data_IF_525898172261
#
_entry.id   IF_525898172261
#
_cell.length_a   1.000
_cell.length_b   1.000
_cell.length_c   1.000
_cell.angle_alpha   90.00
_cell.angle_beta   90.00
_cell.angle_gamma   90.00
#
_symmetry.space_group_name_H-M   'P 1'
#
loop_
_entity.id
_entity.type
_entity.pdbx_description
1 polymer ?
#
# COMPACT_ATOMS: atom_id res chain seq x y z
N UNK A 1 52.37 54.75 -18.85
CA UNK A 1 53.03 54.67 -20.23
C UNK A 1 51.80 54.52 -20.91
N UNK A 2 51.54 55.22 -21.72
CA UNK A 2 51.24 55.04 -23.63
C UNK A 2 50.69 54.46 -23.99
N UNK A 3 49.75 54.72 -24.90
CA UNK A 3 48.86 55.68 -25.92
C UNK A 3 48.37 55.13 -26.86
N UNK A 4 47.25 55.96 -27.13
CA UNK A 4 46.47 56.03 -28.19
C UNK A 4 45.96 55.12 -28.74
N UNK A 5 44.88 54.75 -29.51
CA UNK A 5 43.58 56.13 -29.66
C UNK A 5 43.35 55.68 -31.45
N UNK A 6 42.42 55.71 -31.73
CA UNK A 6 41.58 56.51 -33.00
C UNK A 6 40.54 56.20 -33.10
N UNK A 7 39.53 56.88 -33.49
CA UNK A 7 38.12 57.20 -33.79
C UNK A 7 38.53 57.19 -35.39
N UNK A 8 37.29 56.52 -35.80
CA UNK A 8 36.53 56.73 -37.32
C UNK A 8 35.38 56.73 -37.48
N UNK A 9 34.92 57.94 -37.60
CA UNK A 9 33.53 57.86 -38.10
C UNK A 9 33.14 57.71 -39.22
N UNK A 10 32.00 57.18 -40.06
CA UNK A 10 31.14 56.58 -41.09
C UNK A 10 29.84 57.08 -41.27
N UNK A 11 29.52 57.80 -42.07
CA UNK A 11 28.10 58.39 -42.17
C UNK A 11 26.94 57.27 -42.78
N UNK A 12 25.77 57.35 -43.26
CA UNK A 12 24.47 56.61 -43.15
C UNK A 12 24.42 56.51 -44.42
N UNK A 13 24.04 55.36 -45.10
CA UNK A 13 23.48 55.21 -46.59
C UNK A 13 21.99 54.49 -46.59
N UNK A 14 21.06 55.37 -47.02
CA UNK A 14 20.24 54.88 -47.57
C UNK A 14 19.59 53.56 -48.44
N UNK A 15 19.06 52.81 -47.87
CA UNK A 15 18.46 51.92 -49.33
C UNK A 15 17.21 51.20 -49.11
N UNK A 16 16.32 51.90 -49.76
CA UNK A 16 15.32 51.29 -49.84
C UNK A 16 14.48 50.24 -49.41
N UNK A 17 13.31 49.83 -49.03
CA UNK A 17 12.17 49.11 -48.37
C UNK A 17 12.08 48.40 -49.94
N UNK A 18 12.13 47.24 -50.10
CA UNK A 18 11.40 46.44 -50.95
C UNK A 18 10.26 45.06 -49.82
N UNK A 19 9.31 45.43 -50.06
CA UNK A 19 8.38 44.95 -49.83
C UNK A 19 7.73 43.44 -50.44
N UNK A 20 8.52 42.82 -50.03
CA UNK A 20 7.82 41.55 -50.50
C UNK A 20 6.57 40.50 -49.98
N UNK A 21 5.72 40.52 -50.40
CA UNK A 21 4.64 40.07 -50.04
C UNK A 21 4.82 38.19 -50.29
N UNK A 22 5.25 37.98 -49.22
CA UNK A 22 5.62 36.33 -49.32
C UNK A 22 3.84 35.87 -49.25
N UNK A 23 3.37 35.69 -50.26
CA UNK A 23 2.44 34.51 -50.40
C UNK A 23 2.62 33.38 -49.96
N UNK A 24 2.28 32.91 -48.42
CA UNK A 24 2.08 31.52 -48.23
C UNK A 24 1.41 30.75 -48.22
N UNK A 25 2.04 29.40 -48.71
CA UNK A 25 0.87 28.20 -49.79
C UNK A 25 -0.15 27.98 -48.66
N UNK A 26 -1.24 27.93 -49.36
CA UNK A 26 -2.04 27.16 -48.49
C UNK A 26 -2.21 25.94 -47.75
N UNK A 27 -0.79 25.38 -48.19
CA UNK A 27 0.04 24.32 -47.38
C UNK A 27 0.34 23.98 -45.93
N UNK A 28 1.20 25.20 -46.29
CA UNK A 28 1.87 25.49 -44.67
C UNK A 28 0.84 26.39 -43.74
N UNK A 29 -0.32 26.96 -44.16
CA UNK A 29 -1.88 27.11 -42.81
C UNK A 29 -2.23 26.01 -42.83
N UNK A 30 -2.42 24.51 -43.31
CA UNK A 30 -2.90 23.54 -42.97
C UNK A 30 -1.93 22.97 -42.09
N UNK A 31 -0.82 22.61 -42.25
CA UNK A 31 0.29 22.42 -40.96
C UNK A 31 0.08 23.13 -39.95
N UNK A 32 0.05 24.12 -39.96
CA UNK A 32 0.19 25.05 -38.77
C UNK A 32 -1.70 24.69 -37.71
N UNK A 33 -2.38 24.98 -38.45
CA UNK A 33 -3.71 24.32 -38.24
C UNK A 33 -3.82 23.15 -37.15
N UNK A 34 -2.94 22.18 -37.46
CA UNK A 34 -2.55 20.52 -37.60
C UNK A 34 -2.01 20.81 -35.92
N UNK A 35 -0.75 21.72 -36.22
CA UNK A 35 0.25 21.49 -34.85
C UNK A 35 -0.49 22.44 -33.86
N UNK A 36 -1.55 22.83 -34.27
CA UNK A 36 -2.32 23.31 -32.96
C UNK A 36 -3.87 22.94 -32.64
N UNK A 37 -3.80 21.96 -33.62
CA UNK A 37 -4.87 21.19 -32.96
C UNK A 37 -4.89 19.83 -32.21
N UNK A 38 -3.11 19.54 -32.42
CA UNK A 38 -2.58 18.60 -31.82
C UNK A 38 -2.39 18.45 -30.53
N UNK A 39 -1.82 20.10 -30.26
CA UNK A 39 -1.61 21.05 -29.24
C UNK A 39 -2.62 20.98 -27.67
N UNK A 40 -4.02 20.84 -28.35
CA UNK A 40 -5.38 20.72 -27.58
C UNK A 40 -5.66 19.24 -27.13
N UNK A 41 -5.22 18.24 -27.25
CA UNK A 41 -4.91 16.95 -26.68
C UNK A 41 -4.14 17.00 -25.49
N UNK A 42 -3.76 17.82 -24.59
CA UNK A 42 -2.77 17.61 -23.55
C UNK A 42 -4.61 17.18 -22.52
N UNK A 43 -4.28 16.18 -22.45
CA UNK A 43 -5.13 15.01 -21.54
C UNK A 43 -4.38 15.69 -20.40
N UNK A 44 -5.34 16.41 -19.68
CA UNK A 44 -4.33 17.32 -18.07
C UNK A 44 -4.50 16.27 -17.31
N UNK A 45 -3.39 15.41 -17.30
CA UNK A 45 -3.21 14.77 -16.02
C UNK A 45 -4.38 14.88 -14.98
N UNK A 46 -5.06 14.00 -14.62
CA UNK A 46 -5.83 14.22 -13.35
C UNK A 46 -4.75 13.96 -12.30
N UNK A 47 -4.89 15.37 -10.84
CA UNK A 47 -3.92 15.65 -10.49
C UNK A 47 -4.34 14.35 -9.24
N UNK A 48 -3.20 13.37 -9.18
CA UNK A 48 -4.14 11.93 -7.97
C UNK A 48 -4.21 13.05 -6.74
N UNK A 49 -5.66 12.97 -6.11
CA UNK A 49 -6.10 13.05 -5.32
C UNK A 49 -6.50 12.12 -3.52
N UNK A 50 -6.13 12.64 -2.70
CA UNK A 50 -6.06 11.87 -1.60
C UNK A 50 -7.21 12.99 -0.64
N UNK A 51 -8.39 12.50 -0.54
CA UNK A 51 -9.54 13.20 0.12
C UNK A 51 -10.23 12.46 1.27
N UNK A 52 -10.12 12.83 2.53
CA UNK A 52 -10.69 12.43 3.70
C UNK A 52 -12.26 12.15 3.10
N UNK A 53 -12.65 11.11 3.93
CA UNK A 53 -13.82 10.14 4.61
C UNK A 53 -14.08 9.71 5.94
N UNK A 54 -15.43 9.80 5.97
CA UNK A 54 -15.54 10.29 7.42
C UNK A 54 -16.47 9.15 7.71
N UNK A 55 -16.28 8.89 9.12
CA UNK A 55 -16.88 8.04 10.11
C UNK A 55 -16.14 6.63 10.13
N UNK A 56 -16.07 5.94 11.32
CA UNK A 56 -15.45 5.07 12.07
C UNK A 56 -16.20 4.19 12.65
N UNK A 57 -15.86 2.80 12.70
CA UNK A 57 -17.06 2.01 13.28
C UNK A 57 -16.37 2.02 15.07
N UNK A 58 -17.81 2.18 15.65
CA UNK A 58 -17.61 2.49 17.21
C UNK A 58 -18.47 1.67 18.19
N UNK A 59 -18.37 0.44 17.59
CA UNK A 59 -19.53 0.10 18.58
C UNK A 59 -18.98 -1.10 19.47
N UNK A 60 -17.94 -1.35 19.48
CA UNK A 60 -16.92 -2.13 20.18
C UNK A 60 -16.05 -1.12 21.03
N UNK A 61 -15.77 -0.86 22.45
CA UNK A 61 -15.16 0.18 23.46
C UNK A 61 -14.39 0.17 23.00
N UNK A 62 -13.71 1.90 22.67
CA UNK A 62 -12.31 1.51 22.11
C UNK A 62 -11.80 1.91 20.98
N UNK A 63 -12.82 1.36 20.00
CA UNK A 63 -12.51 0.78 18.64
C UNK A 63 -12.66 1.62 17.73
N UNK A 64 -13.72 3.10 18.24
CA UNK A 64 -13.76 4.46 18.12
C UNK A 64 -12.03 5.43 17.44
N UNK A 65 -11.62 5.01 18.06
CA UNK A 65 -10.00 5.47 18.05
C UNK A 65 -9.04 4.93 17.16
N UNK A 66 -9.62 4.18 16.11
CA UNK A 66 -9.03 3.93 15.00
C UNK A 66 -8.15 2.31 15.48
N UNK A 67 -8.15 1.68 14.71
CA UNK A 67 -7.03 0.37 14.47
C UNK A 67 -6.20 0.06 13.72
N UNK A 68 -4.89 -0.82 13.83
CA UNK A 68 -4.65 -1.15 13.19
C UNK A 68 -4.25 -2.77 12.44
N UNK A 69 -3.83 -2.86 11.34
CA UNK A 69 -3.75 -4.97 11.25
C UNK A 69 -5.18 -5.89 11.00
N UNK A 70 -6.46 -4.59 10.90
CA UNK A 70 -7.90 -5.38 10.58
C UNK A 70 -7.56 -6.35 9.48
N UNK A 71 -8.70 -7.05 9.39
CA UNK A 71 -9.35 -7.16 7.98
C UNK A 71 -9.81 -6.64 7.58
N UNK A 72 -10.02 -6.39 5.91
CA UNK A 72 -10.36 -5.51 5.18
C UNK A 72 -10.67 -5.50 3.76
N UNK A 73 -11.59 -5.44 3.33
CA UNK A 73 -12.02 -5.86 1.80
C UNK A 73 -13.57 -5.03 1.12
N UNK A 74 -14.14 -4.76 -0.02
CA UNK A 74 -15.34 -4.85 -0.54
C UNK A 74 -15.55 -6.30 -0.86
N UNK A 75 -17.34 -5.90 -0.04
CA UNK A 75 -18.09 -7.50 -0.93
C UNK A 75 -19.49 -6.63 -1.34
N UNK A 76 -19.45 -6.77 -2.71
CA UNK A 76 -20.83 -6.03 -3.46
C UNK A 76 -20.54 -4.62 -3.20
N UNK A 77 -21.48 -3.93 -2.35
CA UNK A 77 -21.41 -1.99 -2.41
C UNK A 77 -20.67 -2.05 -1.17
N UNK A 78 -20.33 -2.78 -0.08
CA UNK A 78 -19.83 -2.47 0.91
C UNK A 78 -18.54 -2.62 1.54
N UNK A 79 -17.97 -1.79 1.89
CA UNK A 79 -16.89 -1.86 2.34
C UNK A 79 -16.99 -2.73 4.03
N UNK A 80 -16.01 -3.82 4.00
CA UNK A 80 -16.10 -4.39 5.16
C UNK A 80 -14.74 -4.30 6.12
N UNK A 81 -14.85 -4.10 7.72
CA UNK A 81 -13.79 -4.10 8.08
C UNK A 81 -14.08 -4.85 9.54
N UNK A 82 -13.09 -5.66 10.22
CA UNK A 82 -13.46 -6.24 11.16
C UNK A 82 -12.07 -6.63 11.96
N UNK A 83 -12.00 -7.15 13.54
CA UNK A 83 -10.81 -7.44 14.17
C UNK A 83 -9.81 -6.21 14.24
N UNK A 84 -8.47 -5.92 13.86
CA UNK A 84 -7.54 -5.18 14.70
C UNK A 84 -7.41 -5.15 15.93
N UNK A 85 -6.24 -3.80 15.86
CA UNK A 85 -5.97 -3.71 17.04
C UNK A 85 -5.59 -2.20 17.80
N UNK A 86 -5.93 -1.15 18.66
CA UNK A 86 -5.05 -0.97 19.11
C UNK A 86 -4.72 -0.76 21.17
N UNK A 87 -4.36 0.81 21.03
CA UNK A 87 -3.96 1.01 22.63
C UNK A 87 -4.87 1.76 23.05
N UNK A 88 -6.01 1.88 23.98
CA UNK A 88 -7.45 2.70 24.46
C UNK A 88 -6.74 2.92 25.88
N UNK A 89 -5.93 2.39 26.37
CA UNK A 89 -5.49 2.76 27.67
C UNK A 89 -3.99 2.39 27.41
N UNK A 90 -3.46 3.67 27.61
CA UNK A 90 -1.33 3.50 27.84
C UNK A 90 -0.94 2.01 28.14
N UNK A 91 0.05 1.76 27.52
CA UNK A 91 0.51 0.03 27.21
C UNK A 91 -0.44 -0.69 27.58
N UNK A 92 -1.57 -0.49 27.17
CA UNK A 92 -2.41 -1.64 27.26
C UNK A 92 -3.16 -2.24 25.77
N UNK A 93 -2.23 -3.13 24.87
CA UNK A 93 -3.08 -3.16 23.47
C UNK A 93 -4.30 -4.33 23.57
N UNK A 94 -5.18 -3.52 22.70
CA UNK A 94 -6.72 -4.30 22.88
C UNK A 94 -7.06 -4.98 21.82
N UNK A 95 -7.55 -6.19 21.23
CA UNK A 95 -7.86 -6.72 20.13
C UNK A 95 -9.14 -6.98 19.73
N UNK A 96 -9.65 -6.68 18.95
CA UNK A 96 -11.29 -6.54 18.65
C UNK A 96 -11.65 -7.71 17.70
N UNK A 97 -13.15 -8.06 18.13
CA UNK A 97 -13.91 -8.83 17.31
C UNK A 97 -14.73 -8.61 16.34
N UNK A 98 -15.70 -7.53 16.69
CA UNK A 98 -16.41 -6.60 15.71
C UNK A 98 -16.15 -6.43 13.58
N UNK A 99 -17.00 -7.34 12.96
CA UNK A 99 -17.65 -7.54 11.48
C UNK A 99 -18.06 -6.30 11.42
N UNK A 100 -17.88 -4.71 10.88
CA UNK A 100 -18.34 -3.97 10.39
C UNK A 100 -18.37 -3.72 9.06
N UNK A 101 -19.96 -2.80 8.38
CA UNK A 101 -20.12 -2.95 6.97
C UNK A 101 -20.11 -1.26 6.71
N UNK A 102 -19.92 -0.94 6.12
CA UNK A 102 -20.58 0.47 5.51
C UNK A 102 -21.02 0.16 4.00
N UNK A 103 -22.10 0.87 3.34
CA UNK A 103 -22.31 0.99 1.87
C UNK A 103 -21.02 2.12 1.39
N UNK A 104 -20.52 1.52 0.46
CA UNK A 104 -19.26 2.87 -0.36
C UNK A 104 -20.38 3.68 -1.02
N UNK A 105 -20.87 4.64 -0.05
CA UNK A 105 -21.62 5.61 -0.87
C UNK A 105 -21.31 6.98 0.08
N UNK A 106 -20.68 8.11 -0.81
CA UNK A 106 -20.34 9.64 -0.24
C UNK A 106 -19.39 9.58 0.16
N UNK A 107 -18.73 10.66 1.23
CA UNK A 107 -17.73 10.74 1.82
C UNK A 107 -18.37 10.65 3.36
N UNK A 108 -19.05 10.24 3.40
CA UNK A 108 -19.21 9.84 5.30
C UNK A 108 -19.84 8.11 4.78
N UNK A 109 -19.28 7.48 5.74
CA UNK A 109 -19.12 5.90 5.74
C UNK A 109 -20.44 5.18 6.93
N UNK A 110 -21.05 5.22 6.76
CA UNK A 110 -22.81 4.59 8.00
C UNK A 110 -22.11 3.50 8.28
N UNK A 111 -21.22 2.95 8.98
CA UNK A 111 -20.84 1.50 9.89
C UNK A 111 -21.91 1.15 10.52
N UNK A 112 -22.07 0.03 10.37
CA UNK A 112 -22.94 -1.04 11.13
C UNK A 112 -22.16 -2.42 11.75
N UNK A 113 -22.31 -2.94 12.72
CA UNK A 113 -21.49 -4.10 13.88
C UNK A 113 -22.90 -5.08 12.62
N UNK A 114 -22.11 -5.50 12.02
CA UNK A 114 -22.78 -7.06 11.46
C UNK A 114 -23.07 -8.33 11.99
N UNK A 115 -21.59 -8.48 12.61
CA UNK A 115 -21.09 -10.09 13.03
C UNK A 115 -20.00 -10.22 14.03
N UNK A 116 -19.49 -10.80 14.50
CA UNK A 116 -18.26 -11.31 15.60
C UNK A 116 -17.58 -11.94 14.73
N UNK A 117 -16.27 -11.90 14.72
CA UNK A 117 -15.42 -13.12 14.94
C UNK A 117 -15.25 -13.99 15.70
N UNK A 118 -14.91 -15.24 15.81
CA UNK A 118 -15.03 -16.25 16.71
C UNK A 118 -14.51 -15.85 17.94
N UNK A 119 -13.38 -14.82 17.62
CA UNK A 119 -12.21 -14.60 18.80
C UNK A 119 -11.64 -13.08 17.67
N UNK A 120 -11.08 -12.15 18.55
CA UNK A 120 -10.41 -11.17 18.41
C UNK A 120 -9.60 -11.74 17.43
N UNK A 121 -8.97 -11.01 16.47
CA UNK A 121 -8.24 -11.42 15.94
C UNK A 121 -7.15 -9.56 14.88
N UNK A 122 -6.29 -9.54 14.79
CA UNK A 122 -5.37 -9.03 14.30
C UNK A 122 -3.53 -9.41 13.29
N UNK A 123 -3.30 -8.48 12.69
CA UNK A 123 -2.68 -8.90 11.89
C UNK A 123 -1.95 -10.32 10.98
N UNK A 124 -3.92 -10.61 10.66
CA UNK A 124 -3.86 -11.38 9.35
C UNK A 124 -4.00 -10.58 7.99
N UNK A 125 -4.78 -11.14 7.36
CA UNK A 125 -4.75 -10.79 5.71
C UNK A 125 -5.79 -10.92 5.29
N UNK A 126 -6.72 -10.63 3.93
CA UNK A 126 -7.84 -10.56 3.07
C UNK A 126 -7.68 -10.93 2.16
N UNK A 127 -9.04 -11.66 1.53
CA UNK A 127 -8.76 -12.00 0.07
C UNK A 127 -10.45 -12.14 -0.18
N UNK A 128 -10.75 -11.57 -1.67
CA UNK A 128 -11.81 -11.99 -1.78
C UNK A 128 -12.44 -12.88 -2.68
N UNK A 129 -13.44 -13.94 -2.31
CA UNK A 129 -13.41 -15.24 -3.10
C UNK A 129 -15.26 -15.14 -3.21
N UNK A 130 -14.90 -14.75 -5.04
CA UNK A 130 -17.08 -14.61 -5.05
C UNK A 130 -17.60 -13.55 -4.65
N UNK A 131 -18.79 -14.00 -4.03
CA UNK A 131 -19.41 -13.38 -2.77
C UNK A 131 -19.01 -12.84 -1.35
N UNK A 132 -17.85 -13.49 -0.96
CA UNK A 132 -17.53 -13.68 0.02
C UNK A 132 -15.95 -13.18 0.16
N UNK A 133 -15.57 -12.87 1.60
CA UNK A 133 -14.18 -12.13 2.03
C UNK A 133 -13.76 -13.29 3.06
N UNK A 134 -12.55 -13.58 2.66
CA UNK A 134 -11.65 -15.24 3.52
C UNK A 134 -10.84 -14.16 4.45
N UNK A 135 -10.71 -14.56 5.79
CA UNK A 135 -9.96 -13.97 6.67
C UNK A 135 -8.99 -14.55 6.77
N UNK A 136 -7.84 -14.79 6.90
CA UNK A 136 -6.90 -15.93 7.26
C UNK A 136 -5.47 -15.37 8.07
N UNK A 137 -5.57 -16.44 9.22
CA UNK A 137 -4.30 -15.89 9.83
C UNK A 137 -4.61 -15.05 10.91
N UNK A 138 -3.44 -14.67 11.67
CA UNK A 138 -2.77 -13.15 12.13
C UNK A 138 -2.68 -13.99 13.55
N UNK A 139 -3.26 -12.95 14.62
CA UNK A 139 -3.04 -13.37 16.25
C UNK A 139 -3.79 -12.41 16.59
N UNK A 140 -3.56 -12.34 18.28
CA UNK A 140 -4.39 -12.29 19.45
C UNK A 140 -4.15 -11.70 20.68
N UNK A 141 -4.14 -11.55 21.82
CA UNK A 141 -3.53 -11.59 23.37
C UNK A 141 -2.87 -12.73 23.90
N UNK A 142 -3.53 -13.69 23.25
CA UNK A 142 -3.14 -15.24 23.95
C UNK A 142 -2.31 -15.66 22.68
N UNK A 143 -2.70 -15.97 21.57
CA UNK A 143 -1.69 -17.14 20.01
C UNK A 143 -1.43 -16.20 18.88
N UNK A 144 -1.24 -17.14 18.53
CA UNK A 144 -1.06 -16.88 16.80
C UNK A 144 -2.03 -18.01 16.23
N UNK A 145 -2.96 -17.11 15.08
CA UNK A 145 -3.89 -18.02 14.69
C UNK A 145 -3.61 -18.99 12.98
N UNK A 146 -4.21 -19.38 13.00
CA UNK A 146 -4.20 -20.73 11.48
C UNK A 146 -5.06 -20.79 11.32
N UNK A 147 -6.76 -20.26 11.50
CA UNK A 147 -7.90 -20.23 11.49
C UNK A 147 -8.03 -19.36 10.00
N UNK A 148 -9.03 -19.74 9.16
CA UNK A 148 -9.59 -19.16 7.92
C UNK A 148 -11.27 -19.11 8.22
N UNK A 149 -11.67 -17.85 7.60
CA UNK A 149 -13.15 -17.64 8.25
C UNK A 149 -13.17 -16.92 6.46
N UNK A 150 -14.45 -17.51 6.39
CA UNK A 150 -15.17 -16.80 5.04
C UNK A 150 -16.38 -16.28 5.50
N UNK A 151 -16.41 -14.89 5.05
CA UNK A 151 -17.24 -13.86 5.84
C UNK A 151 -18.34 -13.88 4.78
N UNK A 152 -19.43 -13.87 4.71
CA UNK A 152 -20.39 -13.39 3.84
C UNK A 152 -21.86 -12.66 4.47
N UNK A 153 -22.42 -11.83 3.27
CA UNK A 153 -22.97 -10.80 3.54
C UNK A 153 -24.45 -10.63 3.76
N UNK A 154 -25.13 -11.21 4.50
CA UNK A 154 -26.86 -11.67 3.70
C UNK A 154 -27.72 -10.28 3.28
N UNK A 155 -27.95 -10.05 2.01
CA UNK A 155 -28.78 -9.62 1.71
C UNK A 155 -28.33 -8.19 1.43
N UNK A 156 -29.06 -6.92 2.22
CA UNK A 156 -28.61 -5.27 1.89
C UNK A 156 -27.56 -4.94 3.42
N UNK A 157 -26.58 -6.07 2.85
CA UNK A 157 -25.31 -5.29 4.45
C UNK A 157 -26.12 -5.98 5.74
N UNK A 158 -27.01 -6.74 6.01
CA UNK A 158 -27.46 -7.65 6.43
C UNK A 158 -26.50 -7.78 8.03
N UNK A 159 -26.55 -9.34 8.55
CA UNK A 159 -26.07 -9.92 8.87
C UNK A 159 -24.74 -11.04 8.73
N UNK A 160 -23.90 -10.54 8.87
CA UNK A 160 -22.42 -11.72 8.40
C UNK A 160 -22.53 -12.84 9.07
N UNK A 161 -22.67 -13.93 7.64
CA UNK A 161 -22.02 -15.16 8.13
C UNK A 161 -20.87 -15.99 8.38
N UNK A 162 -20.31 -16.10 9.21
CA UNK A 162 -19.19 -16.20 9.65
C UNK A 162 -18.97 -17.92 9.35
N UNK A 163 -18.31 -18.47 8.26
CA UNK A 163 -18.28 -20.08 8.47
C UNK A 163 -16.50 -20.32 8.40
N UNK A 164 -15.78 -21.15 9.02
CA UNK A 164 -14.53 -21.87 8.58
C UNK A 164 -14.51 -22.42 8.02
N UNK A 165 -13.08 -22.11 7.15
CA UNK A 165 -12.51 -23.22 6.16
C UNK A 165 -11.42 -24.15 6.61
N UNK A 166 -10.85 -24.73 5.53
CA UNK A 166 -9.63 -25.34 5.83
C UNK A 166 -8.38 -23.73 6.64
N UNK A 167 -8.04 -24.54 7.80
CA UNK A 167 -7.18 -24.27 8.44
C UNK A 167 -5.74 -24.02 7.40
N UNK A 168 -4.69 -22.90 7.50
CA UNK A 168 -3.32 -23.05 7.33
C UNK A 168 -1.98 -24.38 7.63
N UNK A 169 -1.81 -24.49 7.42
CA UNK A 169 -0.84 -25.53 8.05
C UNK A 169 -0.18 -24.94 9.18
N UNK A 170 0.16 -24.01 9.85
CA UNK A 170 0.93 -23.35 10.44
C UNK A 170 -0.24 -21.77 11.59
N UNK A 171 0.10 -21.98 12.54
CA UNK A 171 -0.26 -20.30 12.79
C UNK A 171 0.61 -19.01 12.01
N UNK A 172 -0.04 -18.44 11.33
CA UNK A 172 0.89 -17.80 10.46
C UNK A 172 -0.28 -16.09 11.24
N UNK A 173 0.85 -14.97 11.45
CA UNK A 173 0.43 -13.65 11.21
C UNK A 173 1.78 -12.51 10.69
N UNK A 174 1.61 -11.45 10.78
CA UNK A 174 2.38 -10.18 9.95
C UNK A 174 2.43 -10.98 8.66
N UNK A 175 1.82 -11.79 8.03
CA UNK A 175 2.24 -12.14 6.31
C UNK A 175 2.12 -10.72 5.69
N UNK A 176 2.11 -10.58 4.04
CA UNK A 176 1.44 -10.18 3.39
C UNK A 176 0.32 -11.20 2.29
N UNK A 177 -0.79 -10.64 1.72
CA UNK A 177 -1.14 -11.60 0.77
C UNK A 177 -1.31 -11.07 -0.80
N UNK A 178 -1.18 -12.04 -1.31
CA UNK A 178 -1.67 -11.39 -3.30
C UNK A 178 -2.60 -12.48 -3.63
N UNK A 179 -3.35 -12.14 -4.63
CA UNK A 179 -4.32 -13.37 -5.30
C UNK A 179 -4.22 -12.93 -7.15
N UNK A 180 -4.12 -13.87 -7.66
CA UNK A 180 -3.73 -13.87 -9.05
C UNK A 180 -5.08 -14.96 -9.50
N UNK A 181 -6.41 -14.36 -9.80
CA UNK A 181 -7.43 -15.03 -10.35
C UNK A 181 -8.07 -16.16 -8.82
N UNK A 182 -8.04 -16.97 -8.79
CA UNK A 182 -8.58 -18.35 -8.07
C UNK A 182 -7.14 -18.95 -7.08
N UNK A 183 -5.90 -18.55 -7.29
CA UNK A 183 -4.76 -18.59 -6.09
C UNK A 183 -4.24 -17.46 -5.40
N UNK A 184 -4.76 -17.61 -4.40
CA UNK A 184 -3.95 -17.35 -3.38
C UNK A 184 -2.68 -17.34 -2.71
N UNK A 185 -1.88 -16.53 -2.46
CA UNK A 185 -0.99 -16.54 -1.77
C UNK A 185 -0.55 -15.88 -0.28
N UNK A 186 -0.21 -16.69 0.70
CA UNK A 186 -0.02 -15.87 1.82
C UNK A 186 1.62 -16.01 1.96
N UNK A 187 2.37 -14.81 2.16
CA UNK A 187 4.09 -14.64 2.07
C UNK A 187 4.57 -14.10 3.18
N UNK A 188 5.59 -14.67 3.70
CA UNK A 188 6.43 -14.42 4.60
C UNK A 188 5.44 -14.34 6.19
N UNK A 189 5.82 -13.11 6.94
CA UNK A 189 5.22 -13.22 8.59
C UNK A 189 5.84 -14.50 9.12
N UNK A 190 5.12 -14.35 10.22
CA UNK A 190 5.49 -14.97 11.82
C UNK A 190 4.82 -16.52 11.39
N UNK A 191 5.67 -17.29 11.07
CA UNK A 191 5.15 -18.80 11.15
C UNK A 191 5.39 -20.03 12.91
N UNK A 192 4.51 -20.21 13.30
CA UNK A 192 4.66 -20.94 14.64
C UNK A 192 5.49 -19.71 15.57
N UNK A 193 5.25 -18.55 15.47
CA UNK A 193 6.06 -17.57 16.41
C UNK A 193 7.18 -17.20 15.59
N UNK A 194 8.08 -18.01 14.33
CA UNK A 194 9.39 -17.53 14.09
C UNK A 194 9.09 -16.59 12.72
N UNK A 195 9.66 -15.64 12.42
CA UNK A 195 10.13 -14.94 10.47
C UNK A 195 10.19 -16.15 9.89
N UNK A 196 9.32 -16.04 8.68
CA UNK A 196 9.56 -16.94 7.61
C UNK A 196 9.73 -16.46 6.38
N UNK A 197 10.58 -16.74 5.39
CA UNK A 197 9.91 -16.74 4.49
C UNK A 197 9.36 -17.69 3.17
N UNK A 198 8.43 -18.52 3.63
CA UNK A 198 7.43 -19.34 2.90
C UNK A 198 6.27 -18.97 2.15
N UNK A 199 6.28 -19.29 1.03
CA UNK A 199 4.99 -19.04 0.37
C UNK A 199 3.84 -19.54 0.74
N UNK A 200 2.89 -19.90 1.15
CA UNK A 200 1.82 -20.56 1.26
C UNK A 200 0.77 -20.05 0.16
N UNK A 201 -0.10 -21.59 -0.91
CA UNK A 201 -0.72 -20.86 -1.75
C UNK A 201 -2.04 -22.24 -1.15
N UNK A 202 -3.16 -21.16 -1.46
CA UNK A 202 -4.29 -21.57 -1.86
C UNK A 202 -5.27 -21.78 -3.15
N UNK A 203 -5.69 -22.58 -3.73
CA UNK A 203 -6.61 -22.75 -4.92
C UNK A 203 -7.73 -22.84 -4.80
N UNK A 204 -8.45 -21.60 -4.98
CA UNK A 204 -10.04 -21.55 -4.40
C UNK A 204 -11.08 -22.10 -4.99
N UNK A 205 -10.48 -22.94 -6.81
CA UNK A 205 -11.61 -23.65 -7.72
C UNK A 205 -10.98 -24.85 -7.03
N UNK A 206 -9.96 -25.70 -6.44
CA UNK A 206 -9.92 -26.60 -6.14
C UNK A 206 -11.54 -27.84 -5.81
N UNK A 207 -11.24 -29.04 -6.10
CA UNK A 207 -12.79 -29.29 -5.38
C UNK A 207 -12.20 -29.52 -4.19
N UNK A 208 -11.33 -29.56 -3.10
CA UNK A 208 -11.09 -29.81 -1.64
C UNK A 208 -9.74 -28.73 -1.85
N UNK A 209 -10.32 -27.02 -1.18
CA UNK A 209 -9.49 -26.39 -1.07
C UNK A 209 -8.57 -26.41 -0.38
N UNK A 210 -7.14 -26.76 -0.22
CA UNK A 210 -6.73 -26.60 0.86
C UNK A 210 -4.67 -25.87 0.63
N UNK A 211 -4.27 -25.61 1.63
CA UNK A 211 -3.21 -24.76 1.66
C UNK A 211 -1.73 -25.55 1.53
N UNK A 212 -1.01 -25.31 0.63
CA UNK A 212 0.52 -26.22 0.54
C UNK A 212 1.59 -24.76 0.50
N UNK A 213 2.40 -25.59 0.89
CA UNK A 213 3.79 -24.19 0.78
C UNK A 213 3.90 -24.84 -0.86
N UNK A 214 4.59 -23.99 -1.40
CA UNK A 214 4.67 -23.67 -2.81
C UNK A 214 6.23 -22.83 -2.89
N UNK A 215 7.26 -23.08 -1.62
CA UNK A 215 8.73 -22.58 -1.60
C UNK A 215 8.73 -21.21 -0.62
N UNK A 216 9.58 -21.24 -0.52
CA UNK A 216 10.61 -19.86 -0.14
C UNK A 216 10.52 -18.56 -1.11
N UNK A 217 10.53 -17.30 -0.43
CA UNK A 217 11.15 -16.05 -1.46
C UNK A 217 12.90 -16.30 -0.77
N UNK A 218 13.16 -15.54 -1.97
CA UNK A 218 15.09 -15.68 -1.81
C UNK A 218 15.05 -14.62 -0.94
N UNK A 219 16.50 -15.27 -0.11
CA UNK A 219 16.76 -14.10 1.07
C UNK A 219 16.92 -14.25 2.39
N UNK A 220 16.30 -13.44 3.33
CA UNK A 220 16.15 -13.55 4.46
C UNK A 220 14.43 -13.84 4.77
N UNK A 221 14.06 -13.96 5.97
CA UNK A 221 12.75 -14.15 6.16
C UNK A 221 12.06 -13.11 6.76
N UNK A 222 11.06 -12.79 5.96
CA UNK A 222 10.46 -11.13 6.50
C UNK A 222 8.99 -11.39 7.00
N UNK A 223 8.95 -10.29 8.08
CA UNK A 223 7.76 -9.89 8.66
C UNK A 223 7.43 -8.47 8.34
N UNK A 224 5.90 -8.35 7.75
CA UNK A 224 5.02 -7.44 7.75
C UNK A 224 5.92 -6.93 5.87
N UNK A 225 5.99 -7.54 5.24
CA UNK A 225 6.61 -7.43 4.00
C UNK A 225 4.95 -7.20 3.08
N UNK A 226 5.49 -5.96 2.05
CA UNK A 226 3.71 -6.27 1.18
C UNK A 226 4.00 -7.11 -0.36
N UNK A 227 3.06 -7.08 -0.98
CA UNK A 227 2.68 -8.50 -1.79
C UNK A 227 1.18 -7.76 -2.93
N UNK A 228 1.69 -8.06 -4.15
CA UNK A 228 0.65 -7.62 -5.23
C UNK A 228 1.08 -8.68 -6.50
N UNK A 229 -0.08 -8.98 -6.70
CA UNK A 229 0.15 -10.12 -8.07
C UNK A 229 -0.36 -9.59 -9.33
N UNK A 230 0.50 -9.75 -10.22
CA UNK A 230 -0.17 -8.88 -11.81
C UNK A 230 0.39 -10.08 -12.93
N UNK A 231 -0.09 -9.58 -13.88
CA UNK A 231 0.56 -10.91 -15.01
C UNK A 231 0.66 -11.91 -14.93
N UNK A 232 -0.07 -12.96 -13.73
CA UNK A 232 0.86 -13.89 -13.29
C UNK A 232 1.71 -14.23 -13.08
N UNK A 233 2.81 -13.15 -11.88
CA UNK A 233 3.62 -12.66 -11.29
C UNK A 233 3.16 -12.36 -10.04
N UNK A 234 3.76 -12.70 -8.80
CA UNK A 234 3.70 -12.32 -7.61
C UNK A 234 5.20 -11.36 -7.26
N UNK A 235 4.53 -10.49 -6.83
CA UNK A 235 5.35 -9.35 -6.32
C UNK A 235 5.38 -9.43 -5.11
N UNK A 236 6.99 -9.12 -3.79
CA UNK A 236 6.94 -9.06 -3.00
C UNK A 236 8.08 -7.76 -2.80
N UNK A 237 7.99 -6.98 -2.16
CA UNK A 237 8.84 -5.88 -1.20
C UNK A 237 9.19 -5.82 0.46
N UNK A 238 10.03 -5.20 0.50
CA UNK A 238 10.11 -4.59 1.96
C UNK A 238 9.95 -6.03 2.99
N UNK A 239 9.41 -5.41 4.33
CA UNK A 239 9.37 -6.13 5.36
C UNK A 239 10.89 -5.96 6.26
N UNK A 240 10.42 -7.40 7.42
CA UNK A 240 12.13 -7.03 8.31
C UNK A 240 12.19 -8.03 9.00
N UNK A 241 13.42 -8.18 9.48
CA UNK A 241 13.63 -9.31 10.35
C UNK A 241 14.22 -9.15 11.44
N UNK A 242 14.01 -9.52 12.58
CA UNK A 242 14.03 -8.92 14.14
C UNK A 242 15.14 -10.00 15.09
N UNK A 243 16.44 -9.87 15.06
CA UNK A 243 17.02 -10.60 15.63
C UNK A 243 18.24 -10.22 15.95
N UNK A 244 17.95 -8.48 16.95
CA UNK A 244 19.04 -8.18 17.86
C UNK A 244 20.13 -7.49 17.01
N UNK A 245 21.29 -7.57 17.23
CA UNK A 245 22.22 -6.71 16.55
C UNK A 245 22.40 -7.59 14.63
N UNK A 246 21.45 -8.69 14.12
CA UNK A 246 21.54 -9.06 12.99
C UNK A 246 20.17 -9.22 11.96
N UNK A 247 19.60 -7.84 12.97
CA UNK A 247 17.99 -7.01 12.49
C UNK A 247 18.32 -6.44 11.17
N UNK A 248 17.40 -6.76 10.43
CA UNK A 248 17.50 -5.94 8.87
C UNK A 248 15.82 -5.49 8.76
N UNK A 249 15.59 -4.48 8.27
CA UNK A 249 14.77 -3.92 7.15
C UNK A 249 14.59 -3.41 6.08
N UNK A 250 14.30 -4.56 5.28
CA UNK A 250 14.45 -4.63 3.81
C UNK A 250 13.88 -3.57 2.98
N UNK A 251 14.54 -3.39 2.01
CA UNK A 251 14.14 -1.94 0.63
C UNK A 251 13.74 -3.26 -0.57
N UNK A 252 14.42 -4.38 -0.45
CA UNK A 252 14.87 -4.92 -2.22
C UNK A 252 12.86 -5.39 -1.97
N UNK A 253 13.22 -6.60 -3.28
CA UNK A 253 11.95 -6.74 -3.63
C UNK A 253 12.72 -8.06 -4.59
N UNK A 254 11.47 -9.03 -4.47
CA UNK A 254 11.37 -10.28 -5.33
C UNK A 254 10.13 -10.74 -6.05
N UNK A 255 10.42 -11.35 -7.36
CA UNK A 255 9.15 -11.21 -8.23
C UNK A 255 9.17 -12.87 -8.54
N UNK A 256 8.02 -13.87 -8.32
CA UNK A 256 7.94 -15.10 -8.78
C UNK A 256 7.18 -15.41 -10.03
N UNK A 257 7.34 -16.39 -11.14
CA UNK A 257 6.57 -16.54 -11.82
C UNK A 257 5.39 -17.48 -11.20
N UNK A 258 4.18 -17.22 -11.53
CA UNK A 258 3.31 -17.93 -10.58
C UNK A 258 3.30 -19.62 -11.18
N UNK A 259 3.63 -19.66 -12.51
CA UNK A 259 3.46 -21.02 -13.19
C UNK A 259 4.71 -22.06 -13.32
N UNK A 260 5.87 -21.04 -13.31
CA UNK A 260 7.52 -22.05 -12.76
C UNK A 260 7.39 -21.61 -11.93
N UNK A 261 7.47 -21.10 -10.84
CA UNK A 261 7.90 -20.84 -9.09
C UNK A 261 9.11 -20.31 -9.21
N UNK A 262 9.77 -19.49 -10.67
CA UNK A 262 10.75 -19.53 -10.36
C UNK A 262 11.10 -17.51 -10.09
N UNK A 263 11.99 -17.32 -8.88
CA UNK A 263 12.10 -16.32 -8.39
C UNK A 263 12.98 -15.38 -9.47
N UNK A 264 12.83 -13.75 -9.68
CA UNK A 264 14.21 -13.02 -10.03
C UNK A 264 14.30 -11.85 -9.12
N UNK A 265 14.92 -10.93 -8.84
CA UNK A 265 15.28 -9.97 -7.93
C UNK A 265 14.74 -8.86 -9.16
N UNK A 266 13.51 -7.94 -8.13
CA UNK A 266 12.99 -6.70 -8.97
C UNK A 266 13.70 -5.62 -8.47
N UNK A 267 13.54 -4.24 -8.61
CA UNK A 267 13.58 -2.92 -8.31
C UNK A 267 13.43 -2.73 -6.98
N UNK A 268 13.97 -2.06 -5.89
CA UNK A 268 13.55 -1.36 -5.09
C UNK A 268 12.93 -0.27 -5.25
N UNK A 269 11.74 0.78 -4.20
CA UNK A 269 11.42 1.41 -4.46
C UNK A 269 12.54 2.91 -3.38
N UNK A 270 12.53 4.05 -4.67
CA UNK A 270 13.09 5.25 -4.36
C UNK A 270 12.65 6.17 -3.73
N UNK A 271 13.04 6.91 -2.85
CA UNK A 271 12.73 8.68 -2.77
C UNK A 271 13.28 9.15 -4.10
N UNK A 272 12.51 10.55 -4.24
CA UNK A 272 13.24 11.83 -5.05
C UNK A 272 14.37 11.80 -4.79
N UNK A 273 15.24 11.40 -3.91
CA UNK A 273 16.71 11.93 -3.88
C UNK A 273 17.07 11.00 -4.21
N UNK A 274 16.70 9.71 -4.45
CA UNK A 274 16.99 8.61 -4.67
C UNK A 274 17.62 7.60 -3.73
N UNK A 275 17.41 7.42 -2.53
CA UNK A 275 18.01 6.87 -1.48
C UNK A 275 16.81 5.47 -1.49
N UNK A 276 17.30 4.21 -1.57
CA UNK A 276 16.17 3.44 -1.08
C UNK A 276 15.32 3.13 -0.10
N UNK A 277 13.82 2.90 -0.54
CA UNK A 277 12.68 2.97 0.52
C UNK A 277 12.34 1.81 1.36
N UNK A 278 12.21 1.51 2.07
CA UNK A 278 11.36 0.13 3.03
C UNK A 278 9.63 0.34 2.69
N UNK A 279 9.22 -0.66 2.29
CA UNK A 279 8.15 -0.85 2.53
C UNK A 279 7.17 -1.88 3.60
N UNK A 280 8.26 -1.80 4.76
CA UNK A 280 7.68 -2.57 5.83
C UNK A 280 6.65 -2.04 6.64
N UNK A 281 6.14 -2.53 6.70
CA UNK A 281 4.63 -2.73 7.19
C UNK A 281 3.31 -1.46 6.57
N UNK A 282 4.09 -1.23 5.18
CA UNK A 282 2.90 -0.71 4.66
C UNK A 282 2.41 -1.61 3.37
N UNK A 283 1.33 -1.15 2.51
CA UNK A 283 0.25 -2.41 1.72
C UNK A 283 0.88 -1.71 0.21
N UNK A 284 0.71 -2.95 -0.45
CA UNK A 284 0.88 -2.56 -1.73
C UNK A 284 -0.30 -3.79 -2.53
N UNK A 285 -0.95 -2.80 -3.92
CA UNK A 285 -2.15 -3.51 -4.52
C UNK A 285 -1.92 -3.31 -5.85
N UNK A 286 -2.50 -4.37 -6.88
CA UNK A 286 -2.33 -3.98 -8.15
C UNK A 286 -3.57 -3.25 -8.32
N UNK A 287 -3.71 -2.07 -9.59
CA UNK A 287 -4.73 -1.49 -10.11
C UNK A 287 -4.34 -1.01 -11.31
N UNK A 288 -5.03 -1.26 -12.24
CA UNK A 288 -4.63 -1.00 -13.58
C UNK A 288 -3.49 -0.82 -14.32
N UNK A 289 -3.50 -2.22 -14.32
CA UNK A 289 -2.16 -2.46 -14.69
C UNK A 289 -0.88 -2.24 -14.60
N UNK A 290 -0.70 -1.55 -12.93
CA UNK A 290 0.32 -1.01 -12.35
C UNK A 290 0.16 -1.67 -10.75
N UNK A 291 1.23 -1.59 -10.15
CA UNK A 291 1.45 -2.06 -8.79
C UNK A 291 1.54 -0.67 -7.71
N UNK A 292 0.67 -0.39 -7.00
CA UNK A 292 0.69 1.04 -6.35
C UNK A 292 1.42 0.27 -4.53
N UNK A 293 1.66 0.98 -3.76
CA UNK A 293 2.26 0.77 -2.63
C UNK A 293 2.33 2.21 -1.79
N UNK A 294 1.97 2.31 -0.81
CA UNK A 294 2.10 3.51 0.21
C UNK A 294 1.89 2.91 1.64
N UNK A 295 2.72 4.22 2.80
CA UNK A 295 2.67 3.68 3.84
C UNK A 295 4.32 3.20 4.33
N UNK A 296 4.34 2.65 5.38
CA UNK A 296 5.35 2.08 6.14
C UNK A 296 6.22 2.77 7.00
N UNK A 297 7.15 1.84 7.63
CA UNK A 297 8.04 2.22 8.81
C UNK A 297 9.81 3.50 7.97
N UNK A 298 10.07 4.34 8.28
CA UNK A 298 11.44 4.66 8.35
C UNK A 298 12.28 3.10 8.88
N UNK A 299 12.83 3.44 7.68
CA UNK A 299 14.06 1.92 7.83
C UNK A 299 15.07 2.48 8.53
N UNK A 300 15.92 3.00 8.95
CA UNK A 300 16.68 3.66 10.15
C UNK A 300 16.25 3.55 11.50
N UNK A 301 15.07 4.47 11.52
CA UNK A 301 14.66 4.46 12.97
C UNK A 301 13.79 3.49 13.22
N UNK A 302 13.51 2.63 12.47
CA UNK A 302 12.52 1.35 12.99
C UNK A 302 14.11 0.24 13.26
N UNK A 303 15.00 0.67 11.79
CA UNK A 303 15.83 -0.71 12.30
C UNK A 303 16.62 -0.66 13.94
N UNK A 304 16.98 0.82 14.23
CA UNK A 304 17.91 1.26 15.44
C UNK A 304 16.81 1.09 16.64
N UNK A 305 15.36 0.70 16.54
CA UNK A 305 14.46 0.15 17.60
C UNK A 305 14.54 -1.54 18.02
N UNK A 306 14.43 -2.12 16.44
CA UNK A 306 14.25 -3.38 16.39
C UNK A 306 15.37 -4.12 16.59
N UNK A 307 16.70 -3.59 16.60
CA UNK A 307 18.26 -4.42 17.01
C UNK A 307 18.40 -4.10 18.40
N UNK A 308 17.36 -2.76 19.12
CA UNK A 308 17.62 -2.79 20.58
C UNK A 308 19.08 -1.92 20.75
N UNK A 309 19.16 -1.14 19.88
CA UNK A 309 20.62 -0.29 19.82
C UNK A 309 19.91 1.48 20.61
N UNK A 310 18.98 1.82 20.21
CA UNK A 310 17.95 3.12 20.54
C UNK A 310 19.52 4.28 20.47
N UNK A 311 20.47 4.04 19.90
CA UNK A 311 21.44 5.38 19.41
C UNK A 311 20.73 6.93 18.69
N UNK A 312 19.28 6.87 18.73
CA UNK A 312 18.64 7.97 18.13
C UNK A 312 17.78 8.74 19.17
N UNK A 313 17.39 7.55 20.04
CA UNK A 313 16.51 7.89 21.33
C UNK A 313 16.51 7.06 22.41
N UNK A 314 16.84 7.36 23.60
CA UNK A 314 17.04 6.32 24.53
C UNK A 314 15.51 5.52 24.60
N UNK A 315 15.64 4.03 24.74
CA UNK A 315 14.51 3.08 24.98
C UNK A 315 13.38 3.70 25.50
N UNK A 316 13.44 4.28 26.93
CA UNK A 316 12.59 4.75 27.89
C UNK A 316 11.92 5.98 27.11
N UNK A 317 12.17 6.84 26.25
CA UNK A 317 11.80 8.27 25.41
C UNK A 317 11.02 7.55 24.20
N UNK A 318 11.29 6.44 23.33
CA UNK A 318 10.98 5.86 21.63
C UNK A 318 9.88 6.04 21.98
N UNK A 319 8.69 5.40 22.95
CA UNK A 319 7.15 5.69 22.72
C UNK A 319 6.55 7.62 22.72
N UNK A 320 7.63 8.17 23.68
CA UNK A 320 7.33 9.71 23.78
C UNK A 320 7.65 10.70 22.67
N UNK A 321 7.77 10.27 21.59
CA UNK A 321 8.68 11.09 20.49
C UNK A 321 7.13 11.51 19.08
N UNK A 322 7.50 12.35 19.11
CA UNK A 322 6.41 13.11 18.52
C UNK A 322 5.71 12.02 17.26
N UNK A 323 4.61 12.19 16.78
CA UNK A 323 4.36 11.42 15.49
C UNK A 323 5.58 11.88 14.22
N UNK A 324 5.87 13.09 13.84
CA UNK A 324 6.61 13.68 12.88
C UNK A 324 7.88 12.93 12.87
N UNK A 325 8.68 12.32 14.14
CA UNK A 325 10.00 11.73 14.24
C UNK A 325 9.93 10.98 13.43
N UNK A 326 8.79 9.80 13.71
CA UNK A 326 8.93 8.23 13.24
C UNK A 326 9.26 8.59 11.67
N UNK A 327 8.78 9.22 11.05
CA UNK A 327 9.13 9.34 9.36
C UNK A 327 8.06 8.45 8.72
N UNK A 328 7.52 8.13 9.29
CA UNK A 328 6.09 6.83 8.31
C UNK A 328 6.33 7.60 6.61
N UNK A 329 5.83 6.69 5.81
CA UNK A 329 6.43 7.23 4.48
C UNK A 329 4.89 7.77 3.97
N UNK A 330 4.93 8.81 3.65
CA UNK A 330 3.18 9.21 3.16
C UNK A 330 3.32 9.15 1.54
N UNK A 331 4.40 8.90 1.04
CA UNK A 331 5.04 8.65 -0.69
C UNK A 331 3.60 7.34 -1.54
N UNK A 332 3.26 8.15 -2.41
CA UNK A 332 2.95 6.98 -2.99
C UNK A 332 3.50 6.39 -4.26
N UNK A 333 4.25 5.34 -4.41
CA UNK A 333 5.10 4.66 -5.23
C UNK A 333 4.05 3.86 -6.16
N UNK A 334 4.76 3.97 -7.42
CA UNK A 334 4.05 3.41 -8.54
C UNK A 334 5.13 2.60 -9.04
N UNK A 335 4.81 0.94 -9.47
CA UNK A 335 5.58 0.10 -9.85
C UNK A 335 4.81 -0.30 -11.37
N UNK A 336 5.71 -0.33 -12.56
CA UNK A 336 5.00 -0.30 -13.83
C UNK A 336 5.94 -1.80 -14.25
N UNK A 337 5.06 -2.68 -14.26
CA UNK A 337 5.40 -3.92 -14.91
C UNK A 337 6.33 -4.31 -15.84
N UNK A 338 5.88 -3.30 -17.63
CA UNK A 338 6.34 -3.34 -18.51
C UNK A 338 7.44 -2.62 -18.38
N UNK A 339 7.94 -1.68 -17.82
CA UNK A 339 9.67 -1.27 -17.42
C UNK A 339 10.18 -2.11 -16.57
N UNK A 340 9.85 -2.44 -15.86
CA UNK A 340 10.25 -3.37 -14.25
C UNK A 340 10.42 -2.42 -13.50
N UNK A 341 10.30 -1.11 -13.52
CA UNK A 341 10.59 -0.08 -12.72
C UNK A 341 9.85 0.38 -11.88
N UNK A 342 10.35 1.66 -10.69
CA UNK A 342 9.43 2.45 -10.06
C UNK A 342 9.28 3.58 -10.42
N UNK A 343 8.01 4.09 -10.81
CA UNK A 343 7.79 5.36 -11.32
C UNK A 343 8.40 6.51 -10.59
N UNK A 344 8.83 7.60 -10.90
CA UNK A 344 9.32 8.74 -10.10
C UNK A 344 8.17 9.30 -9.66
N UNK A 345 7.61 9.17 -8.43
CA UNK A 345 6.50 9.99 -8.14
C UNK A 345 7.24 11.28 -7.55
N UNK A 346 6.58 12.22 -7.11
CA UNK A 346 6.87 13.25 -6.55
C UNK A 346 5.30 13.39 -5.26
N UNK A 347 4.42 12.54 -5.84
CA UNK A 347 3.44 12.28 -4.85
C UNK A 347 3.12 12.08 -3.19
N UNK A 348 3.06 12.87 -1.89
CA UNK A 348 2.67 12.21 -0.67
C UNK A 348 1.78 12.71 -0.38
N UNK A 349 1.41 12.74 0.92
CA UNK A 349 0.21 12.54 1.41
C UNK A 349 0.23 12.48 3.08
N UNK A 350 0.09 13.61 3.86
CA UNK A 350 0.32 12.72 5.56
C UNK A 350 -0.77 12.16 5.73
N UNK A 351 -1.65 12.02 5.01
CA UNK A 351 -3.03 11.01 5.18
C UNK A 351 -2.13 9.24 5.10
N UNK A 352 -1.22 9.51 4.37
CA UNK A 352 -0.84 7.84 3.76
C UNK A 352 0.27 7.59 4.67
N UNK A 353 1.28 8.34 5.80
CA UNK A 353 1.86 8.40 6.43
C UNK A 353 1.84 7.22 7.66
N UNK A 354 1.31 6.35 6.95
CA UNK A 354 1.10 4.96 8.72
C UNK A 354 1.47 3.25 8.03
N UNK A 355 1.23 2.87 9.44
CA UNK A 355 1.90 1.50 9.17
C UNK A 355 0.54 0.55 9.41
N UNK A 356 0.39 -0.35 9.18
CA UNK A 356 -0.69 -1.47 9.05
C UNK A 356 -2.23 -1.05 9.32
N UNK A 357 -1.75 -0.14 7.94
CA UNK A 357 -3.54 -0.02 7.64
C UNK A 357 -3.84 -0.41 6.37
N UNK A 358 -4.85 -0.69 5.99
CA UNK A 358 -5.60 -1.41 4.99
C UNK A 358 -5.63 -0.62 3.97
N UNK A 359 -5.99 -1.19 2.43
CA UNK A 359 -6.14 -0.53 1.16
C UNK A 359 -7.12 -1.35 0.89
N UNK A 360 -8.55 -0.65 0.71
CA UNK A 360 -9.95 -1.62 -0.29
C UNK A 360 -10.01 -0.43 -0.95
N UNK A 361 -9.65 -1.55 -2.83
CA UNK A 361 -9.98 -0.93 -3.79
C UNK A 361 -11.40 -1.08 -4.04
N UNK A 362 -11.84 -0.40 -4.47
CA UNK A 362 -13.48 0.26 -4.95
C UNK A 362 -13.28 1.02 -6.20
N UNK A 363 -14.50 0.90 -7.10
CA UNK A 363 -14.88 1.56 -8.16
C UNK A 363 -14.87 3.04 -7.79
N UNK A 364 -14.89 3.61 -6.36
CA UNK A 364 -14.79 4.49 -6.40
C UNK A 364 -13.77 5.45 -5.33
N UNK A 365 -12.68 4.57 -5.85
CA UNK A 365 -11.13 4.86 -5.32
C UNK A 365 -11.09 3.83 -4.19
N UNK A 366 -9.68 4.07 -4.67
CA UNK A 366 -8.67 3.19 -3.09
C UNK A 366 -9.10 4.00 -1.67
N UNK A 367 -9.55 2.82 -1.06
CA UNK A 367 -9.82 3.31 0.64
C UNK A 367 -8.74 2.84 1.53
N UNK A 368 -8.38 4.19 1.82
CA UNK A 368 -6.96 3.52 3.33
C UNK A 368 -7.57 3.78 4.54
N UNK A 369 -7.12 2.76 5.11
CA UNK A 369 -8.04 2.86 6.49
C UNK A 369 -7.54 2.36 7.33
N UNK A 370 -7.63 3.31 8.80
CA UNK A 370 -6.74 3.02 9.92
C UNK A 370 -5.29 3.36 10.36
N UNK A 371 -5.01 2.29 10.60
CA UNK A 371 -3.14 2.28 11.07
C UNK A 371 -2.73 2.72 11.77
N UNK A 372 -1.23 2.99 12.13
CA UNK A 372 -0.22 3.39 12.96
C UNK A 372 0.07 4.88 12.45
N UNK A 373 0.22 5.48 13.46
CA UNK A 373 0.88 6.54 13.42
C UNK A 373 2.37 7.16 13.70
N UNK A 374 2.29 6.25 14.45
CA UNK A 374 3.17 5.77 15.57
C UNK A 374 3.05 5.03 16.37
N UNK A 375 4.15 4.08 17.12
CA UNK A 375 4.20 2.72 17.96
C UNK A 375 3.34 3.60 19.03
N UNK A 376 2.14 2.58 18.92
CA UNK A 376 1.23 2.60 20.70
C UNK A 376 0.65 3.51 19.40
N UNK A 377 0.08 4.28 18.97
CA UNK A 377 -1.06 5.06 18.78
C UNK A 377 -1.74 4.92 17.33
N UNK A 378 -2.63 4.81 16.98
CA UNK A 378 -3.50 4.41 15.82
C UNK A 378 -4.30 5.35 15.61
N UNK A 379 -5.42 5.10 14.26
CA UNK A 379 -6.03 6.24 13.73
C UNK A 379 -6.94 5.71 13.17
N UNK A 380 -8.56 6.68 13.27
CA UNK A 380 -10.21 6.18 12.98
C UNK A 380 -9.93 7.05 11.45
N UNK A 381 -9.10 7.92 10.80
CA UNK A 381 -8.63 8.38 9.71
C UNK A 381 -9.26 7.21 8.56
N UNK A 382 -10.19 7.67 7.51
CA UNK A 382 -10.31 7.31 6.17
C UNK A 382 -9.79 8.16 5.10
N UNK A 383 -8.88 7.41 4.27
CA UNK A 383 -8.65 8.59 3.34
C UNK A 383 -8.98 7.50 1.84
N UNK A 384 -9.54 8.28 1.09
CA UNK A 384 -9.64 7.40 -0.49
C UNK A 384 -8.88 8.21 -1.12
N UNK A 385 -7.75 7.33 -2.23
CA UNK A 385 -7.05 7.66 -3.51
C UNK A 385 -8.14 7.44 -4.17
N UNK A 386 -7.70 8.81 -5.37
CA UNK A 386 -8.88 8.65 -6.48
C UNK A 386 -7.45 9.34 -8.13
N UNK A 387 -8.11 8.70 -9.01
CA UNK A 387 -7.32 9.29 -10.52
C UNK A 387 -6.23 8.44 -10.26
N UNK A 388 -6.00 7.19 -9.74
CA UNK A 388 -5.11 6.40 -10.18
C UNK A 388 -4.64 5.99 -11.72
N UNK A 389 -3.99 6.23 -11.97
CA UNK A 389 -3.07 6.06 -13.87
C UNK A 389 -2.52 5.04 -13.94
#
# INVERSE_FOLDING_TARGET
MIGCGKSLTCKPCHTLLFYNKLRLCPMKRILFLIISLVSLFHTSASAQHVRPVFGFPASEPGYSLGVSACYAAQIGDWIVVAGGCNFPTPGKKTYYAGIYAAPVDGDVLNWRLVGMLPEPAAYGVTVVSGDSLLFIGGNNSTHALKSVYSIHLDGVGGRADVKRLADLPCTVDNMAVAQSKDNVFVVGGNHDGKPSADVLALNLNAANPSWSNVGSMPGSARVQPVAAALDGKLYVWGGFYANGDRSEVHTDGSCMNIATGKWTSVAAPKSVEGCEMTLAGGIAWAFNGKIYATGGVNKDIFLDAISGRYERVKQADYLNQPISWYRFSGNLYVYDVLSEAWVKTRFADKGLARAGAQMVVTQKGCFYIGGELKPALRTPQIVVLQDLE
#
